data_IF_477186368059
#
_entry.id   IF_477186368059
#
_cell.length_a   1.000
_cell.length_b   1.000
_cell.length_c   1.000
_cell.angle_alpha   90.00
_cell.angle_beta   90.00
_cell.angle_gamma   90.00
#
_symmetry.space_group_name_H-M   'P 1'
#
loop_
_entity.id
_entity.type
_entity.pdbx_description
1 polymer ?
#
# COMPACT_ATOMS: atom_id res chain seq x y z
N UNK A 1 -10.23 -3.31 12.27
CA UNK A 1 -9.28 -4.69 11.52
C UNK A 1 -8.23 -3.57 11.18
N UNK A 2 -7.45 -4.72 10.88
CA UNK A 2 -6.40 -4.19 10.25
C UNK A 2 -5.47 -4.91 9.14
N UNK A 3 -5.22 -4.61 7.72
CA UNK A 3 -5.04 -5.16 7.01
C UNK A 3 -3.81 -4.83 6.71
N UNK A 4 -2.88 -6.01 6.54
CA UNK A 4 -1.22 -5.25 6.04
C UNK A 4 -0.96 -5.70 4.99
N UNK A 5 -0.70 -5.10 3.87
CA UNK A 5 -0.34 -5.51 2.25
C UNK A 5 1.28 -5.06 2.13
N UNK A 6 2.15 -6.54 2.20
CA UNK A 6 3.34 -6.23 1.76
C UNK A 6 3.32 -6.20 0.49
N UNK A 7 4.36 -5.14 -0.06
CA UNK A 7 4.80 -4.57 -1.37
C UNK A 7 6.36 -4.96 -1.68
N UNK A 8 7.01 -5.34 -2.66
CA UNK A 8 8.09 -5.10 -3.21
C UNK A 8 8.11 -5.65 -4.70
N UNK A 9 8.10 -4.31 -5.45
CA UNK A 9 8.44 -3.87 -6.67
C UNK A 9 7.13 -4.72 -7.61
N UNK A 10 5.61 -4.33 -7.08
CA UNK A 10 4.62 -4.99 -7.86
C UNK A 10 3.66 -3.90 -8.21
N UNK A 11 3.78 -2.39 -8.88
CA UNK A 11 2.95 -1.40 -8.55
C UNK A 11 2.01 -1.69 -9.42
N UNK A 12 1.04 -2.40 -10.21
CA UNK A 12 0.19 -2.63 -11.08
C UNK A 12 -0.63 -3.26 -9.96
N UNK A 13 -0.11 -4.33 -9.23
CA UNK A 13 -1.22 -5.01 -8.34
C UNK A 13 -1.77 -4.50 -7.30
N UNK A 14 -0.77 -3.61 -6.76
CA UNK A 14 -0.72 -2.93 -5.82
C UNK A 14 -2.13 -2.12 -5.03
N UNK A 15 -2.80 -1.09 -6.20
CA UNK A 15 -3.45 -0.46 -6.65
C UNK A 15 -4.94 -1.00 -6.33
N UNK A 16 -4.83 -2.32 -7.61
CA UNK A 16 -6.47 -3.25 -7.68
C UNK A 16 -6.32 -3.82 -6.17
N UNK A 17 -5.03 -4.61 -5.31
CA UNK A 17 -5.37 -4.64 -3.93
C UNK A 17 -5.68 -3.84 -2.94
N UNK A 18 -5.36 -2.77 -3.09
CA UNK A 18 -6.03 -1.40 -2.01
C UNK A 18 -7.48 -1.18 -2.79
N UNK A 19 -7.66 -1.16 -3.88
CA UNK A 19 -8.94 -1.04 -3.92
C UNK A 19 -9.87 -1.84 -3.46
N UNK A 20 -9.21 -2.88 -3.93
CA UNK A 20 -10.48 -4.39 -3.35
C UNK A 20 -10.68 -4.59 -1.55
N UNK A 21 -9.97 -4.35 -0.92
CA UNK A 21 -9.66 -3.73 0.76
C UNK A 21 -10.32 -2.71 0.99
N UNK A 22 -10.40 -1.55 0.20
CA UNK A 22 -11.17 -0.21 0.41
C UNK A 22 -12.85 -0.70 0.28
N UNK A 23 -13.41 -1.41 -0.26
CA UNK A 23 -14.95 -1.76 -0.77
C UNK A 23 -15.43 -3.04 -0.33
N UNK A 24 -14.80 -3.74 0.38
CA UNK A 24 -15.24 -4.57 1.37
C UNK A 24 -16.19 -4.18 2.36
N UNK A 25 -17.35 -4.97 2.87
CA UNK A 25 -18.65 -4.62 3.07
C UNK A 25 -18.20 -3.89 4.79
N UNK A 26 -16.92 -4.41 5.52
CA UNK A 26 -16.70 -4.36 6.21
C UNK A 26 -15.97 -2.96 6.30
N UNK A 27 -16.14 -2.18 7.07
CA UNK A 27 -15.78 -0.74 6.68
C UNK A 27 -14.92 -0.11 7.87
N UNK A 28 -14.80 -0.74 9.07
CA UNK A 28 -14.25 -0.45 10.33
C UNK A 28 -12.71 -1.24 10.18
N UNK A 29 -11.97 -0.80 9.50
CA UNK A 29 -10.57 -0.95 9.16
C UNK A 29 -9.73 -0.14 8.53
N UNK A 30 -8.34 -0.58 9.26
CA UNK A 30 -6.99 0.39 8.77
C UNK A 30 -6.27 -0.46 7.27
N UNK A 31 -5.62 0.21 6.46
CA UNK A 31 -5.40 -0.66 5.27
C UNK A 31 -3.50 0.17 5.76
N UNK A 32 -2.99 -0.96 5.46
CA UNK A 32 -1.29 -0.40 6.21
C UNK A 32 -0.75 -0.94 4.74
N UNK A 33 0.15 -0.07 3.59
CA UNK A 33 0.76 -0.34 2.80
C UNK A 33 1.98 -0.69 3.44
N UNK A 34 3.21 -1.79 2.86
CA UNK A 34 4.40 -1.92 3.30
C UNK A 34 4.95 -1.98 2.38
N UNK A 35 6.06 -0.93 1.75
CA UNK A 35 6.24 -0.66 0.46
C UNK A 35 8.31 -0.98 0.49
N UNK A 36 8.53 -2.09 0.32
CA UNK A 36 10.15 -2.00 0.34
C UNK A 36 11.16 -1.89 -1.09
N UNK A 37 10.10 -1.23 -1.90
CA UNK A 37 10.71 -0.95 -3.60
C UNK A 37 11.61 -0.76 -3.20
N UNK A 38 12.97 -0.06 -4.29
CA UNK A 38 13.64 0.95 -4.32
C UNK A 38 13.27 2.26 -4.21
N UNK A 39 13.70 3.36 -3.67
CA UNK A 39 13.02 4.44 -3.32
C UNK A 39 12.31 5.12 -4.29
N UNK A 40 12.74 5.40 -5.67
CA UNK A 40 12.07 5.91 -6.73
C UNK A 40 10.97 5.32 -7.37
N UNK A 41 11.04 3.68 -7.25
CA UNK A 41 9.73 3.29 -7.22
C UNK A 41 8.54 3.40 -6.32
N UNK A 42 9.32 3.08 -4.96
CA UNK A 42 7.74 3.64 -4.04
C UNK A 42 7.49 4.98 -4.24
N UNK A 43 8.42 6.01 -4.23
CA UNK A 43 7.77 7.84 -4.27
C UNK A 43 6.46 7.50 -5.53
N UNK A 44 6.56 6.59 -6.86
CA UNK A 44 5.70 7.07 -7.62
C UNK A 44 4.67 6.07 -7.26
N UNK A 45 4.51 4.88 -6.59
CA UNK A 45 3.80 4.39 -5.62
C UNK A 45 3.04 4.65 -5.27
N UNK A 46 3.62 5.64 -4.13
CA UNK A 46 3.08 6.33 -2.75
C UNK A 46 2.34 8.00 -3.37
N UNK A 47 2.84 8.73 -4.47
CA UNK A 47 1.93 9.60 -5.06
C UNK A 47 0.79 8.77 -5.80
N UNK A 48 1.12 7.88 -6.62
CA UNK A 48 0.01 7.38 -7.33
C UNK A 48 -1.12 6.60 -6.54
N UNK A 49 -0.84 5.78 -4.89
CA UNK A 49 -1.86 5.37 -4.24
C UNK A 49 -2.29 7.00 -3.65
N UNK A 50 -2.01 8.12 -3.39
CA UNK A 50 -2.81 9.28 -2.68
C UNK A 50 -3.29 9.62 -3.54
N UNK A 51 -3.40 9.47 -4.98
CA UNK A 51 -4.23 10.37 -6.04
C UNK A 51 -5.12 9.32 -6.30
N UNK A 52 -5.25 8.36 -6.40
CA UNK A 52 -6.39 7.15 -6.43
C UNK A 52 -7.25 7.25 -5.99
N UNK A 53 -6.47 7.19 -4.47
CA UNK A 53 -7.28 6.47 -3.03
C UNK A 53 -7.04 7.84 -1.89
N UNK A 54 -7.91 8.94 -2.03
CA UNK A 54 -7.83 10.07 -0.84
C UNK A 54 -8.70 9.47 0.34
N UNK A 55 -8.32 8.26 1.05
CA UNK A 55 -9.32 7.13 1.87
C UNK A 55 -8.19 7.72 3.10
N UNK A 56 -9.10 8.16 4.42
CA UNK A 56 -8.24 8.20 5.62
C UNK A 56 -7.49 6.91 6.14
N UNK A 57 -8.24 5.67 5.97
CA UNK A 57 -7.82 4.64 6.46
C UNK A 57 -7.08 3.59 5.72
N UNK A 58 -6.23 4.51 4.53
CA UNK A 58 -4.82 4.26 3.90
C UNK A 58 -4.21 4.54 4.29
N UNK A 59 -2.73 4.09 5.12
CA UNK A 59 -1.57 4.30 5.60
C UNK A 59 -0.63 4.09 4.53
N UNK A 60 0.66 4.45 3.80
CA UNK A 60 1.94 4.06 3.56
C UNK A 60 3.16 3.89 3.98
N UNK A 61 3.75 3.12 4.18
CA UNK A 61 5.16 2.96 4.57
C UNK A 61 5.94 2.40 3.90
N UNK A 62 7.27 3.32 3.51
CA UNK A 62 8.55 2.69 3.31
C UNK A 62 9.34 1.98 4.28
N UNK A 63 10.14 1.47 3.33
CA UNK A 63 10.83 0.53 4.45
C UNK A 63 12.25 0.56 3.69
N UNK A 64 13.11 0.85 3.68
CA UNK A 64 14.62 0.39 3.13
C UNK A 64 14.78 -1.29 3.24
N UNK A 65 14.68 -2.02 1.83
CA UNK A 65 14.32 -3.25 1.88
C UNK A 65 16.52 -3.58 2.39
N UNK A 66 15.80 -4.43 3.82
CA UNK A 66 16.61 -5.49 4.54
C UNK A 66 16.43 -6.71 3.82
N UNK A 67 17.27 -7.40 2.97
CA UNK A 67 16.92 -8.80 2.57
C UNK A 67 16.36 -9.33 4.10
N UNK A 68 15.61 -10.15 3.93
CA UNK A 68 14.88 -11.38 5.05
C UNK A 68 16.13 -11.93 4.64
N UNK A 69 17.07 -13.06 6.09
CA UNK A 69 17.82 -14.18 6.38
C UNK A 69 17.31 -15.05 5.58
#
# INVERSE_FOLDING_TARGET
MSVVIPTFNRPDYLCSTVRQVLEQRFTDCEVCVIDQSPSRVAETQATRLAAEFPDSRLRYYWLEARGAP
#
